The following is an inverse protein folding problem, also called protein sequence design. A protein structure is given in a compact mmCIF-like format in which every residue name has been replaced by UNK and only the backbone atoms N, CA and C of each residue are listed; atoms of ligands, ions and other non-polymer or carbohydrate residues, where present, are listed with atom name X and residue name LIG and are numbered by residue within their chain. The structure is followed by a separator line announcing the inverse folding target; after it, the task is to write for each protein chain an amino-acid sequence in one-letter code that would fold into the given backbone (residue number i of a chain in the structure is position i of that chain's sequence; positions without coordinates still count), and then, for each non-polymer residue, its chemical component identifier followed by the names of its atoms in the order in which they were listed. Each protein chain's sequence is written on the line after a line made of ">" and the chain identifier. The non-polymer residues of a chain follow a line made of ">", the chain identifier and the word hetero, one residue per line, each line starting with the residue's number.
data_IF_634465983517
#
_entry.id   IF_634465983517
#
_cell.length_a   1.000
_cell.length_b   1.000
_cell.length_c   1.000
_cell.angle_alpha   90.00
_cell.angle_beta   90.00
_cell.angle_gamma   90.00
#
_symmetry.space_group_name_H-M   'P 1'
#
loop_
_entity.id
_entity.type
_entity.pdbx_description
1 polymer ?
#
# COMPACT_ATOMS: atom_id res chain seq x y z
N UNK A 1 4.93 16.91 4.82
CA UNK A 1 5.48 15.55 4.73
C UNK A 1 5.86 14.91 3.74
N UNK A 2 4.80 13.94 3.64
CA UNK A 2 4.99 12.62 2.39
C UNK A 2 5.22 13.26 1.32
N UNK A 3 4.69 14.71 0.85
CA UNK A 3 4.63 15.33 -0.14
C UNK A 3 5.82 15.65 -0.40
N UNK A 4 6.52 16.30 0.17
CA UNK A 4 8.05 16.88 0.43
C UNK A 4 8.71 15.32 0.48
N UNK A 5 8.88 14.25 1.33
CA UNK A 5 9.25 13.29 0.79
C UNK A 5 9.74 12.86 -0.41
N UNK A 6 8.61 12.35 -0.81
CA UNK A 6 8.30 12.25 -2.21
C UNK A 6 8.44 12.76 -3.53
N UNK A 7 9.02 14.35 -3.19
CA UNK A 7 9.17 15.09 -4.03
C UNK A 7 10.64 14.76 -4.38
N UNK A 8 11.65 14.46 -3.73
CA UNK A 8 12.84 14.38 -3.68
C UNK A 8 13.65 13.54 -4.58
N UNK A 9 12.99 12.35 -5.18
CA UNK A 9 13.33 11.24 -6.16
C UNK A 9 12.01 10.41 -6.56
N UNK A 10 11.73 10.01 -8.27
CA UNK A 10 10.75 9.39 -8.49
C UNK A 10 10.47 8.44 -7.98
N UNK A 11 8.94 8.44 -7.72
CA UNK A 11 8.01 7.38 -6.97
C UNK A 11 7.12 6.59 -7.54
N UNK A 12 6.68 5.05 -7.47
CA UNK A 12 6.41 4.30 -8.09
C UNK A 12 4.66 5.06 -7.20
N UNK A 13 3.59 4.72 -7.71
CA UNK A 13 2.17 4.65 -7.13
C UNK A 13 1.51 3.83 -7.41
N UNK A 14 1.15 2.68 -6.32
CA UNK A 14 0.28 1.58 -6.90
C UNK A 14 -1.17 1.57 -6.26
N UNK A 15 -1.97 1.21 -7.39
CA UNK A 15 -3.51 0.88 -6.50
C UNK A 15 -3.76 -0.87 -6.61
N UNK A 16 -3.81 -1.09 -5.33
CA UNK A 16 -4.04 -2.45 -5.03
C UNK A 16 -5.25 -3.11 -4.62
N UNK A 17 -5.74 -3.88 -5.19
CA UNK A 17 -7.16 -4.39 -5.01
C UNK A 17 -7.33 -5.75 -4.31
N UNK A 18 -7.69 -6.41 -3.25
CA UNK A 18 -8.05 -7.83 -2.91
C UNK A 18 -8.96 -8.04 -1.11
N UNK A 19 -9.03 -8.98 -1.10
CA UNK A 19 -9.83 -8.99 0.38
C UNK A 19 -8.96 -8.51 1.42
N UNK A 20 -9.51 -7.91 2.26
CA UNK A 20 -8.80 -6.78 3.19
C UNK A 20 -7.23 -6.06 3.10
N UNK A 21 -7.69 -5.70 1.80
CA UNK A 21 -6.29 -5.14 0.85
C UNK A 21 -5.53 -3.96 2.28
N UNK A 22 -6.37 -3.15 2.46
CA UNK A 22 -5.94 -2.24 3.30
C UNK A 22 -5.18 -2.46 4.43
N UNK A 23 -5.77 -3.65 5.00
CA UNK A 23 -5.26 -4.59 6.37
C UNK A 23 -3.88 -5.44 5.95
N UNK A 24 -4.35 -6.02 5.10
CA UNK A 24 -2.92 -6.92 4.90
C UNK A 24 -1.91 -5.80 4.32
N UNK A 25 -1.75 -5.07 2.99
CA UNK A 25 -1.14 -3.88 2.40
C UNK A 25 -0.06 -3.43 3.95
N UNK A 26 -1.19 -2.95 4.97
CA UNK A 26 -0.57 -2.48 6.03
C UNK A 26 0.66 -3.07 6.74
N UNK A 27 -0.01 -4.83 7.14
CA UNK A 27 0.84 -5.57 7.55
C UNK A 27 2.23 -5.53 7.22
N UNK A 28 2.22 -5.87 5.59
CA UNK A 28 3.15 -5.83 4.82
C UNK A 28 4.36 -5.10 5.05
N UNK A 29 3.41 -3.27 5.21
CA UNK A 29 4.45 -2.19 5.20
C UNK A 29 5.35 -2.69 6.50
N UNK A 30 4.75 -2.68 7.42
CA UNK A 30 5.35 -2.81 8.87
C UNK A 30 4.52 -1.60 9.97
N UNK A 31 5.44 -1.20 10.67
CA UNK A 31 5.13 0.13 12.39
C UNK A 31 5.64 1.13 11.36
N UNK A 32 5.10 2.42 11.46
CA UNK A 32 5.53 3.64 10.74
C UNK A 32 7.22 3.97 11.19
N UNK A 33 7.20 3.33 12.36
CA UNK A 33 8.54 3.19 12.67
C UNK A 33 9.52 2.72 12.92
N UNK A 34 10.47 2.68 11.75
CA UNK A 34 10.81 1.42 10.92
C UNK A 34 12.30 0.42 12.29
N UNK A 35 12.49 1.30 12.82
CA UNK A 35 12.67 0.60 14.03
C UNK A 35 12.39 -0.39 15.03
N UNK A 36 11.07 -0.02 14.92
CA UNK A 36 9.89 -0.78 15.60
C UNK A 36 8.90 -1.81 14.82
N UNK A 37 8.96 -1.90 14.00
CA UNK A 37 8.43 -2.82 12.47
C UNK A 37 9.49 -4.18 12.67
N UNK A 38 8.72 -4.82 12.68
CA UNK A 38 8.68 -6.57 12.35
C UNK A 38 9.77 -7.03 11.61
N UNK A 39 10.83 -7.49 11.89
CA UNK A 39 11.43 -8.22 10.53
C UNK A 39 10.65 -8.83 9.95
N UNK A 40 11.24 -9.09 8.46
CA UNK A 40 10.16 -9.53 7.21
C UNK A 40 8.95 -8.71 6.44
N UNK A 41 8.77 -7.48 7.19
CA UNK A 41 8.37 -6.57 7.14
C UNK A 41 8.94 -5.24 6.17
N UNK A 42 7.92 -4.77 5.40
CA UNK A 42 9.28 -3.62 4.62
C UNK A 42 10.39 -2.39 5.45
N UNK A 43 9.49 -2.19 6.46
CA UNK A 43 9.94 -1.12 7.12
C UNK A 43 10.51 -1.73 7.90
N UNK A 44 10.75 -2.90 8.61
CA UNK A 44 11.50 -3.71 9.32
C UNK A 44 12.68 -4.22 8.95
N UNK A 45 12.88 -4.69 7.41
CA UNK A 45 13.84 -5.14 6.98
C UNK A 45 14.58 -4.03 6.15
N UNK A 46 13.82 -2.58 6.21
CA UNK A 46 15.02 -1.39 5.47
C UNK A 46 14.61 -0.18 5.73
N UNK A 47 14.07 0.07 6.58
CA UNK A 47 14.01 1.51 6.76
C UNK A 47 14.27 1.67 8.98
N UNK A 48 14.90 2.42 9.30
CA UNK A 48 15.31 3.21 10.28
C UNK A 48 14.74 4.16 11.14
N UNK A 49 14.03 4.93 10.48
CA UNK A 49 13.25 6.57 9.99
C UNK A 49 11.63 6.03 10.67
N UNK A 50 10.71 6.98 11.18
CA UNK A 50 9.59 7.51 10.89
C UNK A 50 9.39 8.06 9.70
N UNK A 51 9.91 9.02 9.49
CA UNK A 51 9.59 10.18 8.65
C UNK A 51 10.02 9.34 7.26
N UNK A 52 11.34 8.97 6.99
CA UNK A 52 11.78 7.98 6.01
C UNK A 52 11.57 7.04 6.18
N UNK A 53 10.50 6.14 5.83
CA UNK A 53 10.44 4.55 6.20
C UNK A 53 10.05 4.10 4.75
N UNK A 54 10.59 4.40 3.68
CA UNK A 54 10.52 3.72 2.70
C UNK A 54 8.97 4.13 1.61
N UNK A 55 8.39 3.40 2.49
CA UNK A 55 6.66 3.68 2.20
C UNK A 55 5.53 4.33 2.36
N UNK A 56 4.72 4.63 1.85
CA UNK A 56 3.20 4.87 2.28
C UNK A 56 2.31 4.14 1.75
N UNK A 57 0.82 3.53 3.20
CA UNK A 57 0.15 3.19 2.97
C UNK A 57 -0.90 3.67 3.26
N UNK A 58 -2.07 3.74 2.44
CA UNK A 58 -3.43 3.98 3.16
C UNK A 58 -3.79 3.63 4.32
N UNK A 59 -4.39 4.54 5.19
CA UNK A 59 -4.47 3.69 6.50
C UNK A 59 -5.97 3.53 7.00
N UNK A 60 -6.83 3.34 5.65
CA UNK A 60 -8.14 3.19 5.75
C UNK A 60 -8.83 3.46 4.37
N UNK A 61 -10.36 2.37 4.35
CA UNK A 61 -10.89 2.94 3.10
C UNK A 61 -10.72 4.32 2.57
N UNK A 62 -11.58 5.30 3.58
CA UNK A 62 -11.71 6.81 3.13
C UNK A 62 -10.87 7.52 2.88
N UNK A 63 -9.85 6.68 3.22
CA UNK A 63 -8.31 7.34 2.86
C UNK A 63 -7.52 6.93 1.85
N UNK A 64 -8.25 5.78 1.63
CA UNK A 64 -7.45 5.12 0.18
C UNK A 64 -8.54 5.64 -0.68
N UNK A 65 -9.87 5.73 -0.69
CA UNK A 65 -10.26 6.52 -1.29
C UNK A 65 -10.08 8.39 -2.04
N UNK A 66 -9.65 8.91 -1.23
CA UNK A 66 -9.05 9.70 -1.06
C UNK A 66 -7.82 10.24 -2.44
N UNK A 67 -6.39 9.01 -1.68
CA UNK A 67 -5.57 9.34 -2.13
C UNK A 67 -5.61 8.80 -3.67
N UNK A 68 -6.20 8.10 -3.65
CA UNK A 68 -6.61 7.40 -5.04
C UNK A 68 -6.88 8.70 -6.04
N UNK A 69 -7.98 9.05 -5.63
CA UNK A 69 -8.32 10.50 -6.85
C UNK A 69 -7.07 11.50 -6.61
N UNK A 70 -6.17 11.86 -5.61
CA UNK A 70 -5.46 12.50 -5.93
C UNK A 70 -3.74 11.96 -7.01
N UNK A 71 -3.75 10.28 -6.66
CA UNK A 71 -2.86 10.37 -7.81
C UNK A 71 -3.02 10.14 -9.19
N UNK A 72 -4.57 9.13 -9.46
CA UNK A 72 -5.14 8.56 -10.33
C UNK A 72 -6.03 8.99 -10.68
N UNK A 73 -5.93 9.78 -12.15
CA UNK A 73 -7.38 9.98 -12.96
C UNK A 73 -8.53 8.50 -13.25
N UNK A 74 -10.08 8.70 -13.27
CA UNK A 74 -10.79 7.85 -13.79
C UNK A 74 -10.40 6.91 -14.60
N UNK A 75 -9.80 7.47 -15.55
CA UNK A 75 -9.47 6.40 -16.51
C UNK A 75 -8.18 5.27 -16.17
N UNK A 76 -7.22 5.90 -15.53
CA UNK A 76 -6.29 4.98 -14.98
C UNK A 76 -6.24 4.16 -13.86
N UNK A 77 -7.59 3.92 -13.64
CA UNK A 77 -7.88 2.70 -12.90
C UNK A 77 -9.07 1.91 -13.99
N UNK A 78 -8.79 0.44 -13.87
CA UNK A 78 -9.89 -0.02 -14.56
C UNK A 78 -10.12 -1.11 -13.69
N UNK A 79 -11.03 -1.82 -13.92
CA UNK A 79 -11.42 -3.75 -13.68
C UNK A 79 -10.75 -4.25 -14.97
N UNK A 80 -9.77 -5.77 -14.52
CA UNK A 80 -9.44 -7.05 -14.71
C UNK A 80 -9.70 -7.96 -14.13
N UNK A 81 -10.19 -9.03 -15.27
CA UNK A 81 -9.98 -10.34 -14.64
C UNK A 81 -8.88 -10.98 -14.41
N UNK A 82 -8.04 -11.43 -13.05
CA UNK A 82 -7.02 -12.46 -12.27
C UNK A 82 -7.41 -13.46 -12.60
N UNK A 83 -6.43 -13.99 -13.36
CA UNK A 83 -7.10 -15.66 -13.78
C UNK A 83 -6.68 -16.58 -12.89
N UNK A 84 -6.05 -16.33 -12.01
CA UNK A 84 -5.08 -17.20 -10.96
C UNK A 84 -6.68 -16.84 -9.87
N UNK A 85 -7.27 -16.02 -9.71
CA UNK A 85 -8.40 -15.42 -8.38
C UNK A 85 -8.73 -16.97 -7.44
N UNK A 86 -8.90 -18.02 -8.18
CA UNK A 86 -9.57 -19.10 -7.47
C UNK A 86 -8.57 -20.11 -6.69
N UNK A 87 -7.31 -19.47 -7.00
CA UNK A 87 -6.00 -19.95 -6.55
C UNK A 87 -5.80 -19.43 -5.24
N UNK A 88 -5.98 -17.95 -4.65
CA UNK A 88 -5.51 -17.48 -4.19
C UNK A 88 -6.52 -17.82 -3.11
N UNK A 89 -8.33 -17.42 -3.09
CA UNK A 89 -8.81 -17.18 -1.96
C UNK A 89 -9.90 -18.66 -2.48
N UNK A 90 -10.64 -18.88 -0.80
CA UNK A 90 -11.74 -19.84 -1.30
C UNK A 90 -13.23 -19.12 -2.09
N UNK A 91 -14.18 -20.26 -2.86
CA UNK A 91 -15.27 -19.64 -3.20
C UNK A 91 -15.66 -18.23 -2.91
N UNK A 92 -16.14 -18.22 -1.89
CA UNK A 92 -16.78 -17.51 -0.63
C UNK A 92 -15.65 -16.49 -0.08
N UNK A 93 -15.06 -15.92 -0.72
CA UNK A 93 -13.90 -15.12 0.13
C UNK A 93 -14.00 -14.12 -0.79
N UNK A 94 -14.39 -13.82 -1.51
CA UNK A 94 -15.04 -13.01 -3.24
C UNK A 94 -15.59 -12.76 -3.69
#
# INVERSE_FOLDING_TARGET
>A
RIKDAMSVCPVIVCCWEGVDAIHVVRTLAGATNGRNAAPGTIRGDYSMSVQENIVHASDSPETAEIELKRFFKDDEIFDYELKNLLSLYANDEF
#
